data_IF_692741182886
#
_entry.id   IF_692741182886
#
_cell.length_a   1.000
_cell.length_b   1.000
_cell.length_c   1.000
_cell.angle_alpha   90.00
_cell.angle_beta   90.00
_cell.angle_gamma   90.00
#
_symmetry.space_group_name_H-M   'P 1'
#
loop_
_entity.id
_entity.type
_entity.pdbx_description
1 polymer ?
#
# COMPACT_ATOMS: atom_id res chain seq x y z
N UNK A 1 -40.57 -15.07 4.55
CA UNK A 1 -41.20 -14.89 5.72
C UNK A 1 -42.89 -14.53 5.31
N UNK A 2 -43.03 -12.81 6.00
CA UNK A 2 -44.69 -12.76 5.85
C UNK A 2 -44.90 -12.66 4.35
N UNK A 3 -44.24 -12.07 3.33
CA UNK A 3 -43.73 -12.89 1.83
C UNK A 3 -44.68 -14.20 1.38
N UNK A 4 -44.01 -15.04 1.92
CA UNK A 4 -44.17 -16.80 1.77
C UNK A 4 -45.15 -17.26 2.52
N UNK A 5 -45.64 -16.38 3.88
CA UNK A 5 -46.77 -17.29 4.45
C UNK A 5 -47.79 -16.38 4.04
N UNK A 6 -47.72 -15.48 3.08
CA UNK A 6 -48.90 -14.64 2.95
C UNK A 6 -49.90 -15.14 1.23
N UNK A 7 -48.95 -16.56 1.26
CA UNK A 7 -49.56 -16.99 -0.09
C UNK A 7 -50.60 -18.08 0.74
N UNK A 8 -50.87 -18.78 1.81
CA UNK A 8 -51.39 -19.20 2.50
C UNK A 8 -52.50 -18.60 3.12
N UNK A 9 -52.31 -17.26 3.99
CA UNK A 9 -52.72 -16.68 4.84
C UNK A 9 -52.88 -15.13 4.72
N UNK A 10 -54.07 -14.90 4.83
CA UNK A 10 -54.09 -12.96 4.90
C UNK A 10 -53.25 -12.58 4.63
N UNK A 11 -52.75 -11.80 4.49
CA UNK A 11 -50.98 -10.33 4.99
C UNK A 11 -51.54 -9.75 6.34
N UNK A 12 -53.03 -9.46 6.68
CA UNK A 12 -53.59 -9.18 7.84
C UNK A 12 -52.97 -9.78 9.39
N UNK A 13 -53.18 -11.34 9.13
CA UNK A 13 -53.31 -12.73 10.03
C UNK A 13 -51.45 -12.83 10.57
N UNK A 14 -50.51 -12.70 8.91
CA UNK A 14 -49.30 -12.54 9.02
C UNK A 14 -48.69 -12.08 9.74
N UNK A 15 -49.16 -10.75 9.61
CA UNK A 15 -48.48 -9.20 9.84
C UNK A 15 -48.67 -9.32 11.44
N UNK A 16 -50.13 -9.29 12.29
CA UNK A 16 -50.93 -9.45 13.32
C UNK A 16 -50.14 -10.60 14.35
N UNK A 17 -49.80 -12.19 13.67
CA UNK A 17 -49.51 -13.10 14.66
C UNK A 17 -47.93 -12.63 14.76
N UNK A 18 -46.82 -12.16 13.74
CA UNK A 18 -45.41 -11.88 13.68
C UNK A 18 -45.14 -9.79 14.44
N UNK A 19 -46.24 -9.20 15.20
CA UNK A 19 -46.14 -8.06 15.44
C UNK A 19 -45.66 -6.87 14.54
N UNK A 20 -46.10 -7.18 13.36
CA UNK A 20 -45.75 -6.44 12.39
C UNK A 20 -47.04 -5.15 12.01
N UNK A 21 -46.84 -3.77 11.91
CA UNK A 21 -47.89 -3.04 11.43
C UNK A 21 -47.91 -3.21 9.64
N UNK A 22 -48.74 -3.22 9.59
CA UNK A 22 -49.46 -3.68 8.13
C UNK A 22 -48.65 -2.50 6.92
N UNK A 23 -48.85 -1.29 7.58
CA UNK A 23 -48.13 -0.23 6.42
C UNK A 23 -46.77 -0.35 6.90
N UNK A 24 -46.20 -0.52 7.62
CA UNK A 24 -44.48 -0.71 7.58
C UNK A 24 -44.13 -2.16 6.91
N UNK A 25 -44.98 -2.93 6.77
CA UNK A 25 -44.91 -3.98 5.92
C UNK A 25 -45.10 -3.93 4.48
N UNK A 26 -46.14 -3.02 3.90
CA UNK A 26 -46.11 -2.37 2.74
C UNK A 26 -45.22 -1.67 2.03
N UNK A 27 -45.20 -0.17 3.17
CA UNK A 27 -43.90 0.19 2.77
C UNK A 27 -42.39 0.22 2.85
N UNK A 28 -42.13 -1.04 3.69
CA UNK A 28 -40.80 -1.94 3.10
C UNK A 28 -41.03 -2.76 1.61
N UNK A 29 -42.08 -3.24 1.46
CA UNK A 29 -42.27 -3.92 0.15
C UNK A 29 -42.32 -3.20 -0.66
N UNK A 30 -42.60 -1.87 -1.03
CA UNK A 30 -42.68 -1.29 -2.10
C UNK A 30 -40.92 -0.50 -2.21
N UNK A 31 -40.66 -0.22 -1.35
CA UNK A 31 -38.61 -0.28 -1.09
C UNK A 31 -38.01 -1.42 -1.43
N UNK A 32 -38.61 -2.96 -1.13
CA UNK A 32 -37.88 -3.66 -1.89
C UNK A 32 -37.88 -4.41 -3.21
N UNK A 33 -37.31 -3.89 -4.22
CA UNK A 33 -36.85 -3.34 -5.60
C UNK A 33 -36.52 -2.06 -6.60
N UNK A 34 -36.55 -1.44 -5.54
CA UNK A 34 -36.60 0.17 -5.76
C UNK A 34 -34.89 -0.08 -6.30
N UNK A 35 -34.49 0.05 -7.65
CA UNK A 35 -33.39 -0.01 -7.57
C UNK A 35 -32.78 1.66 -7.66
N UNK A 36 -31.80 1.68 -6.60
CA UNK A 36 -30.89 2.97 -6.58
C UNK A 36 -29.97 3.28 -7.57
N UNK A 37 -30.43 4.24 -8.49
CA UNK A 37 -29.34 4.68 -9.73
C UNK A 37 -28.15 5.68 -9.22
N UNK A 38 -28.43 6.18 -8.05
CA UNK A 38 -27.01 6.51 -7.28
C UNK A 38 -26.17 5.73 -6.51
N UNK A 39 -27.14 4.80 -6.38
CA UNK A 39 -26.21 3.93 -5.09
C UNK A 39 -25.46 2.67 -6.15
N UNK A 40 -26.31 2.12 -7.40
CA UNK A 40 -25.29 1.55 -8.42
C UNK A 40 -24.51 2.02 -8.77
N UNK A 41 -24.29 3.32 -9.25
CA UNK A 41 -23.34 4.29 -9.86
C UNK A 41 -22.05 4.17 -8.40
N UNK A 42 -22.53 4.46 -7.44
CA UNK A 42 -21.70 4.33 -6.31
C UNK A 42 -20.50 3.33 -6.29
N UNK A 43 -21.49 1.91 -6.53
CA UNK A 43 -21.14 0.75 -6.39
C UNK A 43 -20.02 0.15 -7.17
N UNK A 44 -20.48 0.84 -8.96
CA UNK A 44 -19.78 0.60 -9.93
C UNK A 44 -18.49 1.64 -9.90
N UNK A 45 -18.51 2.67 -9.25
CA UNK A 45 -17.23 3.66 -9.36
C UNK A 45 -16.32 2.69 -8.71
N UNK A 46 -16.87 2.60 -7.42
CA UNK A 46 -16.02 2.27 -6.31
C UNK A 46 -15.48 0.37 -6.40
N UNK A 47 -16.00 -0.40 -7.23
CA UNK A 47 -15.39 -1.50 -7.49
C UNK A 47 -14.40 -1.47 -8.96
N UNK A 48 -14.61 -0.50 -9.59
CA UNK A 48 -13.59 0.30 -10.72
C UNK A 48 -12.57 0.71 -10.11
N UNK A 49 -12.92 1.78 -9.24
CA UNK A 49 -11.50 1.85 -8.02
C UNK A 49 -10.57 0.87 -7.64
N UNK A 50 -11.23 -0.07 -7.48
CA UNK A 50 -10.99 -1.06 -6.22
C UNK A 50 -10.08 -2.09 -7.05
N UNK A 51 -10.44 -2.10 -8.58
CA UNK A 51 -9.61 -3.00 -9.52
C UNK A 51 -8.43 -1.81 -9.90
N UNK A 52 -8.16 -0.71 -10.39
CA UNK A 52 -7.62 -0.12 -10.44
C UNK A 52 -6.43 -0.09 -9.66
N UNK A 53 -6.97 -0.07 -8.25
CA UNK A 53 -6.26 -0.28 -6.79
C UNK A 53 -5.38 -1.58 -6.80
N UNK A 54 -5.22 -2.92 -7.83
CA UNK A 54 -4.96 -3.96 -7.59
C UNK A 54 -5.54 -4.49 -6.69
N UNK A 55 -6.56 -4.24 -5.94
CA UNK A 55 -7.16 -5.04 -5.20
C UNK A 55 -6.61 -4.26 -3.49
N UNK A 56 -5.83 -3.57 -3.59
CA UNK A 56 -5.42 -2.92 -2.30
C UNK A 56 -5.99 -1.81 -1.99
N UNK A 57 -6.81 -1.14 -2.50
CA UNK A 57 -7.74 -0.37 -1.19
C UNK A 57 -8.24 -0.42 -0.50
N UNK A 58 -8.35 -0.32 0.40
CA UNK A 58 -9.01 -0.66 1.65
C UNK A 58 -10.34 1.00 1.83
N UNK A 59 -11.44 0.22 2.80
CA UNK A 59 -12.27 1.36 2.67
C UNK A 59 -12.03 2.93 2.71
N UNK A 60 -10.73 3.28 3.54
CA UNK A 60 -10.43 4.31 3.96
C UNK A 60 -10.09 5.30 2.60
N UNK A 61 -8.95 4.58 1.96
CA UNK A 61 -8.60 4.96 0.69
C UNK A 61 -9.60 5.05 -0.26
N UNK A 62 -10.79 4.09 -0.14
CA UNK A 62 -11.82 4.25 -0.72
C UNK A 62 -12.53 5.38 -0.54
N UNK A 63 -13.23 5.79 0.24
CA UNK A 63 -13.85 7.06 0.67
C UNK A 63 -13.16 7.98 0.06
N UNK A 64 -11.87 8.03 0.03
CA UNK A 64 -10.72 9.53 -0.46
C UNK A 64 -10.88 9.24 -2.40
N UNK A 65 -10.56 8.41 -2.46
CA UNK A 65 -11.11 7.86 -3.79
C UNK A 65 -12.48 8.18 -4.54
N UNK A 66 -13.22 7.69 -3.80
CA UNK A 66 -14.85 8.29 -3.98
C UNK A 66 -15.11 9.65 -3.52
N UNK A 67 -14.47 10.40 -2.88
CA UNK A 67 -14.74 11.73 -3.03
C UNK A 67 -13.89 12.50 -4.10
N UNK A 68 -12.83 12.15 -3.92
CA UNK A 68 -12.19 12.88 -5.79
C UNK A 68 -12.75 12.48 -7.09
N UNK A 69 -13.67 11.54 -6.82
CA UNK A 69 -14.71 10.76 -8.18
C UNK A 69 -15.86 11.93 -8.21
N UNK A 70 -16.27 13.01 -7.40
CA UNK A 70 -17.29 13.73 -7.45
C UNK A 70 -18.61 12.80 -6.10
N UNK A 71 -18.14 11.75 -5.69
CA UNK A 71 -19.31 10.79 -4.86
C UNK A 71 -18.76 11.22 -3.73
N UNK A 72 -19.84 11.50 -2.42
CA UNK A 72 -19.94 11.93 -1.08
C UNK A 72 -20.32 10.45 -0.57
N UNK A 73 -19.66 9.52 -0.18
CA UNK A 73 -19.87 8.56 0.89
C UNK A 73 -19.21 8.44 1.89
N UNK A 74 -19.37 7.92 3.22
CA UNK A 74 -19.21 7.73 5.04
C UNK A 74 -18.52 6.31 4.45
N UNK A 75 -17.61 6.40 5.53
CA UNK A 75 -17.01 5.24 5.55
C UNK A 75 -17.29 4.21 5.99
N UNK A 76 -18.72 3.53 6.89
CA UNK A 76 -19.69 3.29 6.98
C UNK A 76 -20.79 2.48 5.21
N UNK A 77 -20.80 3.62 4.77
CA UNK A 77 -21.26 3.24 3.42
C UNK A 77 -20.88 2.01 2.83
N UNK A 78 -19.41 2.79 2.42
CA UNK A 78 -18.36 2.33 1.60
C UNK A 78 -18.32 1.01 2.11
N UNK A 79 -17.54 0.47 3.51
CA UNK A 79 -17.93 -0.43 4.40
C UNK A 79 -18.70 -1.72 3.90
N UNK A 80 -19.74 -1.80 3.58
CA UNK A 80 -21.25 -1.71 3.59
C UNK A 80 -21.16 -2.51 2.47
N UNK A 81 -20.99 -1.33 1.43
CA UNK A 81 -20.72 -1.62 -0.15
C UNK A 81 -19.53 -2.37 -0.55
N UNK A 82 -18.41 -2.32 -0.13
CA UNK A 82 -17.57 -3.41 -0.18
C UNK A 82 -17.89 -4.40 0.09
N UNK A 83 -18.31 -5.12 1.12
CA UNK A 83 -18.92 -6.47 1.62
C UNK A 83 -20.22 -7.27 1.02
N UNK A 84 -20.94 -6.23 0.50
CA UNK A 84 -21.83 -6.52 -1.04
C UNK A 84 -21.70 -7.02 -1.67
N UNK A 85 -20.55 -6.07 -2.38
CA UNK A 85 -19.69 -6.30 -3.74
C UNK A 85 -18.87 -7.38 -3.39
N UNK A 86 -18.12 -8.24 -2.45
CA UNK A 86 -17.36 -9.19 -2.47
C UNK A 86 -15.83 -8.72 -2.13
N UNK A 87 -15.92 -7.48 -2.32
CA UNK A 87 -14.41 -6.53 -1.81
C UNK A 87 -13.55 -6.53 -1.00
N UNK A 88 -12.52 -7.55 -0.91
CA UNK A 88 -11.79 -7.66 -0.08
C UNK A 88 -10.16 -7.58 0.04
N UNK A 89 -9.52 -6.41 0.62
CA UNK A 89 -8.12 -5.78 0.76
C UNK A 89 -7.41 -6.99 0.74
N UNK A 90 -6.36 -6.65 -0.56
CA UNK A 90 -5.70 -7.76 -0.04
C UNK A 90 -4.32 -7.27 -0.20
N UNK A 91 -3.63 -5.95 0.49
CA UNK A 91 -2.57 -5.66 0.53
C UNK A 91 -1.87 -6.25 1.17
N UNK A 92 -0.70 -6.56 0.75
CA UNK A 92 0.39 -7.50 1.08
C UNK A 92 1.12 -6.41 2.19
N UNK A 93 0.50 -8.08 3.34
CA UNK A 93 1.15 -7.48 4.41
C UNK A 93 2.30 -7.87 4.18
N UNK A 94 3.56 -6.31 4.81
CA UNK A 94 4.80 -6.41 4.70
C UNK A 94 5.44 -7.92 5.34
N UNK A 95 6.11 -8.63 5.13
CA UNK A 95 6.72 -9.72 5.47
C UNK A 95 7.47 -9.33 7.13
N UNK A 96 6.55 -9.83 7.92
CA UNK A 96 7.48 -9.24 9.53
C UNK A 96 8.75 -10.16 9.31
N UNK A 97 9.84 -8.98 9.00
CA UNK A 97 11.28 -9.91 9.47
C UNK A 97 11.10 -10.15 10.17
N UNK A 98 11.04 -11.13 11.13
CA UNK A 98 11.74 -11.57 12.32
C UNK A 98 12.61 -10.77 12.52
N UNK A 99 13.20 -9.78 12.85
CA UNK A 99 14.37 -9.25 13.90
C UNK A 99 14.68 -10.55 15.21
N UNK A 100 15.29 -11.56 14.41
CA UNK A 100 16.32 -12.15 15.64
C UNK A 100 16.54 -10.89 16.24
N UNK A 101 16.39 -10.92 17.50
CA UNK A 101 16.20 -9.62 18.22
C UNK A 101 17.51 -9.34 19.14
N UNK A 102 18.77 -10.23 18.20
CA UNK A 102 20.05 -9.99 18.23
C UNK A 102 20.12 -8.86 16.83
N UNK A 103 20.29 -7.55 17.39
CA UNK A 103 21.28 -6.62 16.56
C UNK A 103 22.89 -7.52 16.81
N UNK A 104 23.35 -7.75 15.39
CA UNK A 104 24.40 -8.52 15.51
C UNK A 104 25.40 -7.54 16.00
N UNK A 105 25.97 -7.51 17.11
CA UNK A 105 27.31 -6.69 17.62
C UNK A 105 28.74 -6.27 16.48
N UNK A 106 27.71 -5.80 15.07
CA UNK A 106 29.11 -5.98 14.47
C UNK A 106 29.60 -4.45 14.24
N UNK A 107 28.52 -3.40 14.43
CA UNK A 107 29.37 -2.02 14.92
C UNK A 107 28.58 -1.19 15.43
N UNK A 108 28.68 -0.40 16.55
CA UNK A 108 27.60 0.55 16.86
C UNK A 108 27.27 1.09 15.74
N UNK A 109 26.35 1.46 15.47
CA UNK A 109 25.96 2.56 14.73
C UNK A 109 25.55 3.98 14.53
N UNK A 110 27.34 4.42 14.19
CA UNK A 110 27.52 5.87 14.75
C UNK A 110 26.73 6.55 13.96
N UNK A 111 25.73 6.63 12.58
CA UNK A 111 25.36 7.48 11.59
C UNK A 111 23.70 7.66 12.53
N UNK A 112 23.18 6.65 13.15
CA UNK A 112 21.66 7.03 13.97
C UNK A 112 20.86 7.42 12.92
N UNK A 113 20.94 7.13 11.63
CA UNK A 113 19.99 8.16 10.90
C UNK A 113 20.01 9.17 10.57
N UNK A 114 21.20 9.79 11.12
CA UNK A 114 21.60 11.53 10.71
C UNK A 114 21.83 11.47 9.13
N UNK A 115 20.88 11.94 8.68
CA UNK A 115 21.28 12.02 7.17
C UNK A 115 21.31 13.64 6.48
N UNK A 116 22.04 14.23 7.59
CA UNK A 116 22.11 15.91 7.28
C UNK A 116 23.36 16.12 7.74
N UNK A 117 23.92 15.81 7.35
CA UNK A 117 25.46 16.40 7.18
C UNK A 117 25.85 17.84 6.95
N UNK A 118 27.23 18.04 7.47
CA UNK A 118 27.21 19.51 7.51
C UNK A 118 28.41 20.04 6.51
N UNK A 119 29.23 18.95 5.85
CA UNK A 119 30.19 19.09 4.73
C UNK A 119 30.42 18.28 4.09
N UNK A 120 30.87 18.25 2.53
CA UNK A 120 31.49 17.47 1.87
C UNK A 120 32.08 15.98 2.25
N UNK A 121 32.46 15.17 2.01
CA UNK A 121 33.04 13.47 2.51
C UNK A 121 33.34 13.62 3.58
N UNK A 122 32.26 13.95 4.45
CA UNK A 122 31.78 13.55 5.84
C UNK A 122 31.35 11.80 6.52
N UNK A 123 30.42 11.89 5.98
CA UNK A 123 29.40 10.15 5.58
C UNK A 123 29.43 10.34 3.84
N UNK A 124 29.50 9.03 3.55
CA UNK A 124 29.41 8.34 2.33
C UNK A 124 28.36 7.35 2.36
N UNK A 125 27.90 6.84 1.62
CA UNK A 125 26.17 5.57 2.27
C UNK A 125 26.58 5.18 0.97
N UNK A 126 26.79 3.57 0.89
CA UNK A 126 26.97 2.47 -0.11
C UNK A 126 25.61 1.92 -0.23
N UNK A 127 25.36 1.63 -1.00
CA UNK A 127 24.34 0.21 -1.13
C UNK A 127 24.21 -0.40 -2.55
N UNK A 128 24.01 -1.53 -3.06
CA UNK A 128 24.33 -2.94 -4.01
C UNK A 128 22.92 -3.03 -4.00
N UNK A 129 22.23 -3.13 -5.50
CA UNK A 129 20.93 -2.94 -6.20
C UNK A 129 21.18 -3.93 -7.55
N UNK A 130 19.85 -4.03 -7.92
CA UNK A 130 20.26 -4.63 -9.52
C UNK A 130 19.30 -3.81 -10.18
N UNK A 131 20.02 -3.85 -11.97
CA UNK A 131 19.30 -3.02 -12.56
C UNK A 131 19.07 -4.19 -14.14
N UNK A 132 17.53 -3.58 -14.50
CA UNK A 132 17.69 -5.07 -16.02
C UNK A 132 18.27 -3.81 -17.19
N UNK A 133 18.67 -4.79 -18.13
CA UNK A 133 19.82 -4.35 -18.92
C UNK A 133 19.33 -5.31 -20.16
N UNK A 134 18.68 -4.76 -20.92
CA UNK A 134 17.68 -5.65 -21.92
C UNK A 134 17.27 -7.18 -21.04
N UNK A 135 17.57 -8.12 -21.44
CA UNK A 135 16.95 -9.19 -20.96
C UNK A 135 17.94 -9.71 -20.22
N UNK A 136 18.78 -9.22 -19.23
CA UNK A 136 19.79 -9.59 -17.83
C UNK A 136 19.25 -8.82 -17.04
N UNK A 137 19.56 -9.13 -15.70
CA UNK A 137 20.04 -8.43 -14.63
C UNK A 137 21.15 -8.42 -14.15
N UNK A 138 21.81 -6.89 -13.92
CA UNK A 138 23.13 -6.35 -13.36
C UNK A 138 23.02 -6.19 -12.25
N UNK A 139 24.04 -6.23 -11.30
CA UNK A 139 23.91 -5.72 -9.59
C UNK A 139 24.79 -4.57 -10.39
N UNK A 140 24.01 -2.94 -9.74
CA UNK A 140 24.79 -1.68 -9.32
C UNK A 140 25.13 -1.31 -7.84
N UNK A 141 26.57 -1.23 -7.25
CA UNK A 141 26.96 -0.96 -5.98
C UNK A 141 26.81 0.70 -6.60
N UNK A 142 26.28 1.77 -5.78
CA UNK A 142 26.30 2.78 -6.13
C UNK A 142 27.28 2.79 -4.55
N UNK A 143 27.99 4.68 -4.57
CA UNK A 143 28.09 5.42 -3.63
C UNK A 143 28.03 6.56 -3.41
N UNK A 144 27.35 7.02 -2.44
CA UNK A 144 26.91 8.60 -2.43
C UNK A 144 27.61 9.36 -1.01
N UNK A 145 27.74 10.79 -1.46
CA UNK A 145 27.91 11.62 -0.46
C UNK A 145 26.49 11.91 -0.06
N UNK A 146 26.51 11.86 1.32
CA UNK A 146 25.28 12.34 2.17
C UNK A 146 25.09 14.22 2.13
N UNK A 147 26.03 14.77 1.76
CA UNK A 147 25.92 16.23 2.04
C UNK A 147 25.14 16.69 0.67
N UNK A 148 25.91 16.33 -0.33
CA UNK A 148 25.19 17.16 -1.45
C UNK A 148 24.22 16.05 -2.42
N UNK A 149 24.51 14.79 -1.99
CA UNK A 149 23.34 13.39 -2.45
C UNK A 149 23.68 13.02 -3.69
N UNK A 150 25.13 13.41 -4.01
CA UNK A 150 25.75 13.36 -5.35
C UNK A 150 26.69 12.02 -4.84
N UNK A 151 26.18 10.94 -6.31
CA UNK A 151 26.93 10.01 -6.50
C UNK A 151 28.52 9.84 -7.15
N UNK A 152 29.39 9.52 -5.85
CA UNK A 152 30.72 9.64 -5.81
C UNK A 152 31.40 8.24 -6.63
N UNK A 153 31.09 7.10 -6.69
CA UNK A 153 31.31 5.96 -7.20
C UNK A 153 30.15 5.32 -7.45
N UNK A 154 30.65 4.05 -8.41
CA UNK A 154 29.98 3.24 -9.05
C UNK A 154 30.51 2.22 -9.56
N UNK A 155 30.10 0.70 -9.89
CA UNK A 155 30.34 -0.44 -10.24
C UNK A 155 29.65 -1.32 -10.79
N UNK A 156 30.03 -1.85 -11.85
CA UNK A 156 28.68 -3.34 -12.37
C UNK A 156 29.52 -4.58 -12.19
N UNK A 157 28.48 -5.47 -11.82
CA UNK A 157 29.26 -7.00 -12.10
C UNK A 157 27.36 -7.91 -12.40
N UNK A 158 27.74 -8.98 -13.49
CA UNK A 158 26.70 -9.25 -13.05
C UNK A 158 26.18 -10.52 -11.76
N UNK A 159 28.01 -10.51 -10.92
CA UNK A 159 27.76 -11.19 -9.58
C UNK A 159 27.76 -10.07 -8.42
N UNK A 160 26.64 -10.13 -7.39
CA UNK A 160 27.25 -9.18 -6.27
C UNK A 160 27.98 -10.09 -4.95
N UNK A 161 29.41 -9.55 -5.04
CA UNK A 161 29.87 -9.85 -4.11
C UNK A 161 30.97 -8.62 -3.67
N UNK A 162 31.94 -8.94 -2.67
CA UNK A 162 33.00 -7.51 -2.21
C UNK A 162 33.50 -7.01 -2.83
N UNK A 163 33.88 -7.77 -4.01
CA UNK A 163 34.67 -7.15 -5.09
C UNK A 163 33.71 -5.75 -6.30
N UNK A 164 32.48 -6.26 -6.29
CA UNK A 164 31.42 -4.92 -6.75
C UNK A 164 31.75 -3.62 -5.70
N UNK A 165 31.69 -3.62 -4.25
CA UNK A 165 31.43 -2.84 -3.19
C UNK A 165 32.87 -2.18 -3.17
N UNK A 166 33.91 -2.98 -3.23
CA UNK A 166 35.01 -2.48 -3.23
C UNK A 166 35.68 -1.56 -4.27
N UNK A 167 35.28 -2.09 -5.71
CA UNK A 167 35.42 -1.36 -7.28
C UNK A 167 34.26 0.10 -6.88
N UNK A 168 33.23 -0.15 -6.42
CA UNK A 168 32.49 1.48 -6.38
C UNK A 168 33.13 2.37 -4.99
N UNK A 169 33.71 2.02 -4.54
CA UNK A 169 34.13 2.67 -3.31
C UNK A 169 35.95 2.84 -3.47
N UNK A 170 36.63 2.40 -3.97
CA UNK A 170 37.70 2.53 -4.57
C UNK A 170 37.68 4.12 -5.86
N UNK A 171 36.67 3.73 -6.80
CA UNK A 171 35.89 4.93 -7.60
C UNK A 171 35.40 5.77 -6.75
N UNK A 172 34.93 5.99 -5.80
CA UNK A 172 34.68 7.12 -4.65
C UNK A 172 35.65 8.11 -4.23
N UNK A 173 36.42 6.88 -3.39
CA UNK A 173 37.93 8.05 -3.04
C UNK A 173 38.73 8.20 -3.91
N UNK A 174 39.04 7.58 -5.05
CA UNK A 174 39.94 8.34 -6.13
C UNK A 174 39.26 9.44 -7.09
N UNK A 175 38.02 9.57 -7.27
CA UNK A 175 37.17 10.78 -7.52
C UNK A 175 37.18 12.05 -6.81
N UNK A 176 37.36 11.71 -5.44
CA UNK A 176 37.37 12.93 -4.46
C UNK A 176 38.98 13.24 -3.69
N UNK A 177 39.63 12.62 -4.63
CA UNK A 177 41.22 12.91 -3.96
C UNK A 177 41.73 12.11 -2.52
N UNK A 178 40.70 10.66 -2.06
CA UNK A 178 41.17 9.98 -1.19
C UNK A 178 40.66 10.68 0.37
N UNK A 179 40.13 11.08 0.71
CA UNK A 179 40.02 12.20 1.90
C UNK A 179 39.89 11.05 2.58
N UNK A 180 40.74 11.97 4.18
CA UNK A 180 40.70 10.65 5.33
C UNK A 180 39.51 11.26 6.09
N UNK A 181 39.03 10.29 7.32
CA UNK A 181 38.31 10.52 8.12
C UNK A 181 36.80 10.73 7.43
N UNK A 182 36.82 9.80 6.66
CA UNK A 182 35.50 9.71 5.51
C UNK A 182 34.50 8.27 6.51
N UNK A 183 33.18 8.90 7.60
CA UNK A 183 32.35 7.84 7.40
C UNK A 183 31.90 7.06 6.21
N UNK A 184 32.16 5.55 6.34
CA UNK A 184 31.09 5.17 5.28
C UNK A 184 29.96 4.14 6.04
N UNK A 185 28.64 4.23 5.45
CA UNK A 185 27.39 3.63 6.02
C UNK A 185 26.84 2.71 5.00
#
# INVERSE_FOLDING_TARGET
MINELSEQFGVFDCCRVLGVRRSSFYAWRKRQGRKDPVREDLRSTMASLFKASRSSAGSRTLVRELRRAGHKAGRYKVRMLMKEAGLQCKQRRPHRYRSSGTEALIASNQLKRNFNVSTVNQVWCGDVTYIQVGKRWLYLAAVIDLYARRVVGWAFSMIADARLACEALRMAAESRGRPAGVMFH
#
